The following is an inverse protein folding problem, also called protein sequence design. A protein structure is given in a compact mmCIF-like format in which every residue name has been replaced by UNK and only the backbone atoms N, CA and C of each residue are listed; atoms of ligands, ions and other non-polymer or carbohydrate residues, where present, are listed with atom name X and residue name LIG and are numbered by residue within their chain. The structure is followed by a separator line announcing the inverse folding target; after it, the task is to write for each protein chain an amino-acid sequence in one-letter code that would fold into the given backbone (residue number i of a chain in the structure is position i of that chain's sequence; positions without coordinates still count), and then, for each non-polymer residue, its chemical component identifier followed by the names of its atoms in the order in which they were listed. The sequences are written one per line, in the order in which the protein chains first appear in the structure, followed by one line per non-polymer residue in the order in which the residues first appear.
data_IF_905335675668
#
_entry.id   IF_905335675668
#
_cell.length_a   1.000
_cell.length_b   1.000
_cell.length_c   1.000
_cell.angle_alpha   90.00
_cell.angle_beta   90.00
_cell.angle_gamma   90.00
#
_symmetry.space_group_name_H-M   'P 1'
#
loop_
_entity.id
_entity.type
_entity.pdbx_description
1 polymer ?
#
# COMPACT_ATOMS: atom_id res chain seq x y z
N UNK A 1 25.12 -49.46 3.17
CA UNK A 1 24.98 -48.48 4.24
C UNK A 1 24.74 -47.11 3.40
N UNK A 2 23.84 -46.74 3.67
CA UNK A 2 22.52 -46.43 5.06
C UNK A 2 23.06 -45.85 5.97
N UNK A 3 23.02 -45.06 6.33
CA UNK A 3 21.61 -43.81 6.59
C UNK A 3 21.26 -42.28 6.26
N UNK A 4 20.94 -41.43 5.78
CA UNK A 4 19.47 -41.30 5.86
C UNK A 4 19.07 -40.11 6.93
N UNK A 5 18.84 -38.96 6.37
CA UNK A 5 17.78 -38.18 7.09
C UNK A 5 17.65 -36.88 6.30
N UNK A 6 16.30 -37.10 5.63
CA UNK A 6 15.28 -36.11 5.19
C UNK A 6 14.93 -34.78 5.17
N UNK A 7 14.60 -34.11 4.24
CA UNK A 7 14.28 -32.66 4.13
C UNK A 7 13.88 -32.91 2.68
N UNK A 8 12.04 -32.95 2.53
CA UNK A 8 11.29 -33.03 1.39
C UNK A 8 11.19 -31.73 0.65
N UNK A 9 11.48 -31.54 -0.78
CA UNK A 9 11.05 -30.41 -1.50
C UNK A 9 9.13 -31.22 -1.42
N UNK A 10 8.24 -30.72 -0.86
CA UNK A 10 6.74 -30.65 -1.08
C UNK A 10 6.04 -29.70 -2.08
N UNK A 11 6.19 -29.73 -3.43
CA UNK A 11 5.51 -29.61 -4.37
C UNK A 11 5.73 -29.54 -5.61
N UNK A 12 5.44 -31.28 -6.30
CA UNK A 12 5.25 -31.01 -7.40
C UNK A 12 3.55 -30.75 -7.52
N UNK A 13 3.46 -30.04 -8.57
CA UNK A 13 2.33 -30.23 -9.25
C UNK A 13 2.36 -29.33 -10.96
N UNK A 14 3.29 -29.81 -12.04
CA UNK A 14 2.83 -29.26 -13.56
C UNK A 14 1.41 -30.37 -13.68
N UNK A 15 0.62 -29.78 -14.56
CA UNK A 15 1.28 -29.79 -15.87
C UNK A 15 1.29 -28.65 -16.90
N UNK A 16 2.05 -28.50 -17.87
CA UNK A 16 2.09 -27.85 -19.46
C UNK A 16 1.96 -29.05 -19.82
N UNK A 17 1.58 -29.61 -21.49
CA UNK A 17 1.76 -28.86 -22.77
C UNK A 17 0.59 -28.55 -23.18
N UNK A 18 0.81 -27.83 -24.81
CA UNK A 18 1.82 -27.24 -25.44
C UNK A 18 1.11 -27.17 -26.76
N UNK A 19 0.53 -26.05 -27.39
CA UNK A 19 0.80 -25.37 -28.78
C UNK A 19 0.67 -24.24 -28.77
N UNK A 20 1.86 -23.71 -29.54
CA UNK A 20 2.25 -21.91 -29.95
C UNK A 20 2.65 -21.07 -28.72
N UNK A 21 3.50 -21.84 -28.33
CA UNK A 21 4.90 -20.72 -28.32
C UNK A 21 5.23 -19.85 -29.45
N UNK A 22 5.71 -18.74 -29.16
CA UNK A 22 6.36 -17.82 -30.03
C UNK A 22 5.43 -16.32 -29.93
N UNK A 23 6.42 -14.87 -29.30
CA UNK A 23 7.78 -15.01 -29.34
C UNK A 23 7.74 -14.32 -27.69
N UNK A 24 8.73 -14.59 -27.29
CA UNK A 24 9.52 -14.36 -25.99
C UNK A 24 8.37 -13.51 -25.14
N UNK A 25 7.80 -14.54 -24.28
CA UNK A 25 6.96 -14.38 -22.99
C UNK A 25 7.31 -14.90 -21.94
N UNK A 26 9.01 -14.48 -21.85
CA UNK A 26 9.29 -15.19 -20.44
C UNK A 26 10.03 -14.10 -19.51
N UNK A 27 9.23 -13.24 -18.95
CA UNK A 27 9.80 -12.50 -17.45
C UNK A 27 8.88 -12.21 -16.50
N UNK A 28 8.69 -13.38 -15.68
CA UNK A 28 8.40 -13.72 -14.59
C UNK A 28 6.73 -13.15 -13.69
N UNK A 29 6.04 -14.47 -13.76
CA UNK A 29 4.93 -14.81 -12.93
C UNK A 29 5.26 -14.75 -11.37
N UNK A 30 6.82 -14.56 -10.72
CA UNK A 30 7.25 -13.74 -9.76
C UNK A 30 6.81 -12.52 -9.31
N UNK A 31 7.25 -11.77 -10.52
CA UNK A 31 7.07 -10.92 -10.81
C UNK A 31 5.76 -10.28 -10.33
N UNK A 32 4.55 -11.12 -10.73
CA UNK A 32 3.17 -10.69 -10.64
C UNK A 32 1.96 -10.71 -9.39
N UNK A 33 2.68 -11.77 -8.37
CA UNK A 33 2.41 -11.88 -6.91
C UNK A 33 2.91 -10.51 -6.33
N UNK A 34 4.14 -10.04 -6.32
CA UNK A 34 4.70 -8.45 -6.03
C UNK A 34 3.54 -7.63 -6.67
N UNK A 35 2.90 -7.74 -7.04
CA UNK A 35 2.16 -6.15 -8.03
C UNK A 35 0.80 -6.43 -7.77
N UNK A 36 0.76 -7.88 -7.57
CA UNK A 36 -0.39 -8.03 -7.34
C UNK A 36 -1.60 -7.77 -5.29
N UNK A 37 -1.10 -6.49 -5.31
CA UNK A 37 -1.57 -5.88 -3.48
C UNK A 37 -1.98 -4.44 -3.77
N UNK A 38 -2.11 -4.35 -4.78
CA UNK A 38 -2.68 -2.41 -4.74
C UNK A 38 -4.39 -3.15 -4.81
N UNK A 39 -4.70 -3.77 -3.55
CA UNK A 39 -6.20 -3.34 -2.83
C UNK A 39 -6.04 -2.07 -2.47
N UNK A 40 -7.33 -1.46 -2.70
CA UNK A 40 -7.60 0.08 -2.79
C UNK A 40 -7.82 0.54 -1.47
N UNK A 41 -6.47 0.61 -0.89
CA UNK A 41 -6.59 0.63 1.18
C UNK A 41 -6.64 2.25 1.39
N UNK A 42 -7.44 2.23 2.42
CA UNK A 42 -7.41 3.61 2.92
C UNK A 42 -6.22 3.82 4.05
N UNK A 43 -5.91 5.37 3.59
CA UNK A 43 -4.87 5.20 4.73
C UNK A 43 -5.18 6.55 5.60
N UNK A 44 -5.16 6.33 6.56
CA UNK A 44 -5.51 7.67 7.24
C UNK A 44 -4.50 8.17 8.23
N UNK A 45 -4.10 9.55 8.04
CA UNK A 45 -3.10 10.24 8.66
C UNK A 45 -3.78 11.36 9.73
N UNK A 46 -2.14 10.79 10.82
CA UNK A 46 -2.67 11.98 11.97
C UNK A 46 -1.58 12.35 11.98
N UNK A 47 -2.16 14.15 12.03
CA UNK A 47 -0.81 15.31 12.20
C UNK A 47 -0.50 15.31 10.49
N UNK A 48 -1.52 15.29 9.75
CA UNK A 48 -0.90 14.97 7.67
C UNK A 48 -0.37 16.69 7.55
N UNK A 49 -0.58 17.66 8.30
CA UNK A 49 -0.47 19.12 8.10
C UNK A 49 1.24 19.00 8.21
N UNK A 50 2.57 17.64 8.86
CA UNK A 50 3.57 17.77 9.65
C UNK A 50 4.54 17.43 8.46
N UNK A 51 5.80 18.12 8.06
CA UNK A 51 6.29 17.82 6.75
C UNK A 51 6.97 16.80 6.17
N UNK A 52 6.87 16.28 7.03
CA UNK A 52 7.13 14.57 6.57
C UNK A 52 5.86 13.39 6.10
N UNK A 53 5.23 13.98 6.73
CA UNK A 53 4.06 13.16 6.65
C UNK A 53 2.96 13.91 5.45
N UNK A 54 3.10 14.95 4.99
CA UNK A 54 2.87 15.41 3.81
C UNK A 54 3.34 14.80 2.63
N UNK A 55 4.19 14.64 2.81
CA UNK A 55 5.03 14.06 1.57
C UNK A 55 4.33 12.74 1.02
N UNK A 56 4.73 11.86 2.23
CA UNK A 56 4.30 10.49 1.99
C UNK A 56 3.20 10.22 1.41
N UNK A 57 1.77 11.51 2.09
CA UNK A 57 0.39 11.15 2.00
C UNK A 57 0.19 11.90 0.30
N UNK A 58 0.95 12.65 -0.16
CA UNK A 58 0.90 13.49 -1.44
C UNK A 58 1.37 12.02 -2.53
N UNK A 59 2.50 11.39 -2.29
CA UNK A 59 3.14 10.51 -2.70
C UNK A 59 1.74 8.88 -2.98
N UNK A 60 1.36 9.06 -1.79
CA UNK A 60 0.13 8.15 -1.69
C UNK A 60 -0.93 8.23 -2.50
N UNK A 61 -1.17 9.36 -2.72
CA UNK A 61 -2.83 9.77 -3.60
C UNK A 61 -1.81 9.85 -5.27
N UNK A 62 -0.89 9.88 -5.41
CA UNK A 62 -0.53 10.44 -6.96
C UNK A 62 -0.55 8.49 -7.30
N UNK A 63 -0.19 7.26 -6.38
CA UNK A 63 -0.10 5.95 -6.40
C UNK A 63 -1.55 5.78 -6.58
N UNK A 64 -2.58 6.38 -6.39
CA UNK A 64 -4.12 5.72 -6.48
C UNK A 64 -4.23 5.31 -5.35
N UNK A 65 -3.75 4.96 -4.10
CA UNK A 65 -4.21 4.89 -3.05
C UNK A 65 -5.62 6.20 -2.61
N UNK A 66 -6.44 5.64 -1.62
CA UNK A 66 -7.44 6.69 -1.08
C UNK A 66 -6.56 7.26 0.47
N UNK A 67 -5.91 8.28 0.57
CA UNK A 67 -5.75 8.80 1.51
C UNK A 67 -6.86 9.95 2.35
N UNK A 68 -6.76 9.76 3.54
CA UNK A 68 -7.03 10.93 4.70
C UNK A 68 -6.43 11.29 5.40
N UNK A 69 -6.29 12.19 5.87
CA UNK A 69 -5.68 12.87 7.65
C UNK A 69 -6.75 13.44 8.05
N UNK A 70 -5.90 13.83 9.35
CA UNK A 70 -6.61 15.10 10.76
C UNK A 70 -5.24 15.68 10.71
N UNK A 71 -5.85 16.92 11.26
CA UNK A 71 -5.01 17.74 11.70
C UNK A 71 -5.35 18.90 12.91
N UNK A 72 -4.81 19.58 13.68
CA UNK A 72 -5.53 20.55 14.61
C UNK A 72 -5.46 21.71 13.76
N UNK A 73 -5.08 21.99 12.66
CA UNK A 73 -5.39 23.19 12.17
C UNK A 73 -5.08 23.09 10.52
N UNK A 74 -6.19 23.90 9.93
CA UNK A 74 -5.84 24.03 8.35
C UNK A 74 -4.68 24.80 7.72
N UNK A 75 -3.51 24.35 6.91
CA UNK A 75 -2.45 24.89 6.47
C UNK A 75 -2.56 25.17 5.24
N UNK A 76 -1.42 25.61 4.65
CA UNK A 76 -1.32 25.46 3.14
C UNK A 76 -1.30 24.22 2.26
N UNK A 77 -0.15 23.17 3.53
CA UNK A 77 -0.12 22.08 3.20
C UNK A 77 -1.30 21.32 3.16
N UNK A 78 -2.60 21.20 4.02
CA UNK A 78 -3.51 20.59 4.34
C UNK A 78 -4.11 20.84 2.95
N UNK A 79 -4.38 22.13 2.87
CA UNK A 79 -4.95 22.71 1.27
C UNK A 79 -4.38 21.73 0.18
N UNK A 80 -3.10 21.63 0.09
CA UNK A 80 -2.80 21.49 -1.40
C UNK A 80 -3.03 19.95 -1.40
N UNK A 81 -2.94 19.19 -0.40
CA UNK A 81 -3.47 17.58 -0.29
C UNK A 81 -5.16 17.61 -0.36
N UNK A 82 -6.17 17.94 0.18
CA UNK A 82 -6.99 18.41 -0.32
C UNK A 82 -6.86 18.89 -1.77
N UNK A 83 -6.84 19.64 -2.43
CA UNK A 83 -6.34 19.94 -3.83
C UNK A 83 -6.20 18.41 -4.58
N UNK A 84 -5.01 17.90 -4.11
CA UNK A 84 -4.60 16.67 -4.61
C UNK A 84 -5.80 15.46 -5.01
N UNK A 85 -6.51 15.42 -4.14
CA UNK A 85 -7.88 14.68 -3.83
C UNK A 85 -7.84 13.91 -2.26
N UNK A 86 -7.06 14.21 -1.68
CA UNK A 86 -7.14 13.81 -0.52
C UNK A 86 -8.12 14.42 0.45
N UNK A 87 -8.87 13.81 1.62
CA UNK A 87 -9.41 13.81 2.43
C UNK A 87 -8.93 14.79 4.03
N UNK A 88 -8.91 15.86 4.05
CA UNK A 88 -8.39 16.18 5.27
C UNK A 88 -9.08 16.92 6.29
N UNK A 89 -9.34 16.81 7.63
CA UNK A 89 -9.67 16.87 8.71
C UNK A 89 -9.47 17.98 9.88
N UNK A 90 -9.88 18.47 10.16
CA UNK A 90 -9.65 19.61 11.06
C UNK A 90 -10.15 19.16 12.73
N UNK A 91 -9.42 19.00 13.23
CA UNK A 91 -9.08 18.73 14.23
C UNK A 91 -8.94 16.88 14.90
N UNK A 92 -8.50 16.85 15.98
CA UNK A 92 -8.65 15.01 16.39
C UNK A 92 -10.19 14.78 16.54
N UNK A 93 -10.28 13.53 16.17
CA UNK A 93 -11.66 12.94 16.88
C UNK A 93 -12.03 11.22 16.25
N UNK A 94 -11.95 10.58 17.03
CA UNK A 94 -12.30 9.25 16.74
C UNK A 94 -13.12 8.59 15.76
N UNK A 95 -14.20 9.74 15.13
CA UNK A 95 -15.30 9.05 14.36
C UNK A 95 -15.00 9.20 12.96
N UNK A 96 -13.35 10.11 12.65
CA UNK A 96 -12.46 10.41 11.57
C UNK A 96 -12.14 9.38 11.15
N UNK A 97 -11.36 8.24 11.92
CA UNK A 97 -10.75 7.51 11.44
C UNK A 97 -11.58 5.78 11.20
N UNK A 98 -12.73 6.05 11.40
CA UNK A 98 -13.83 5.00 10.75
C UNK A 98 -13.70 4.45 9.54
N UNK A 99 -12.99 3.45 8.91
CA UNK A 99 -13.03 3.09 7.92
C UNK A 99 -11.29 3.07 7.00
N UNK A 100 -10.78 3.59 8.37
CA UNK A 100 -9.17 3.28 7.23
C UNK A 100 -8.55 1.87 7.23
N UNK A 101 -7.74 1.89 6.63
CA UNK A 101 -7.30 0.15 6.84
C UNK A 101 -5.60 0.41 7.60
N UNK A 102 -5.59 1.25 7.78
CA UNK A 102 -4.41 1.98 7.98
C UNK A 102 -4.41 3.35 8.37
N UNK A 103 -3.60 3.23 9.91
CA UNK A 103 -2.84 4.46 10.53
C UNK A 103 -1.98 4.74 10.56
N UNK A 104 -1.50 6.42 10.47
CA UNK A 104 -0.53 6.17 10.11
C UNK A 104 -0.06 7.54 11.25
N UNK A 105 0.41 7.57 12.64
CA UNK A 105 0.79 8.58 13.19
C UNK A 105 2.17 9.20 13.25
N UNK A 106 2.67 10.58 13.44
CA UNK A 106 3.66 10.94 13.82
C UNK A 106 3.60 11.17 15.45
N UNK A 107 4.69 10.89 16.21
CA UNK A 107 5.40 10.89 17.03
C UNK A 107 4.95 11.87 17.97
N UNK A 108 4.57 13.30 17.49
CA UNK A 108 4.19 15.21 17.62
C UNK A 108 2.58 14.69 17.55
N UNK A 109 2.43 13.64 17.56
CA UNK A 109 0.53 14.10 17.58
C UNK A 109 0.41 13.89 19.22
#
# INVERSE_FOLDING_TARGET
MRCRWSFLPRRASFPCPEEETELCGVHSAEQDWMYKRREHKHIHFVGIGGIGMSGIAELLLHLGYKVSGSDLRKTDITRRLELAGGIVYEGHQASRVSGADVVVVSTAV
#
